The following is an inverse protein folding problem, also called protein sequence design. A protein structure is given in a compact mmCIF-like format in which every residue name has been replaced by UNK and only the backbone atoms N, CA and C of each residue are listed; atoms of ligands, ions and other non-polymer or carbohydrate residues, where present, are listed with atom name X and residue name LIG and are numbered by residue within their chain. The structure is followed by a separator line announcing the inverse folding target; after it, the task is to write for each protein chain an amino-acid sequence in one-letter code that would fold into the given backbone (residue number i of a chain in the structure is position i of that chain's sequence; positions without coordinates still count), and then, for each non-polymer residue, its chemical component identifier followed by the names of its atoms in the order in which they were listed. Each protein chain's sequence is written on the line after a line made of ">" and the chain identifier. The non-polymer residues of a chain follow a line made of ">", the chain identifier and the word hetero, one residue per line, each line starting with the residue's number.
data_IF_822450764343
#
_entry.id   IF_822450764343
#
_cell.length_a   1.000
_cell.length_b   1.000
_cell.length_c   1.000
_cell.angle_alpha   90.00
_cell.angle_beta   90.00
_cell.angle_gamma   90.00
#
_symmetry.space_group_name_H-M   'P 1'
#
loop_
_entity.id
_entity.type
_entity.pdbx_description
1 polymer ?
#
# COMPACT_ATOMS: atom_id res chain seq x y z
N UNK A 1 -15.16 -3.81 -36.02
CA UNK A 1 -15.97 -4.21 -34.97
C UNK A 1 -15.02 -4.94 -33.65
N UNK A 2 -15.17 -3.62 -32.86
CA UNK A 2 -14.59 -3.98 -31.47
C UNK A 2 -14.87 -5.48 -30.95
N UNK A 3 -13.77 -6.01 -30.05
CA UNK A 3 -13.75 -7.63 -29.29
C UNK A 3 -14.42 -6.91 -27.67
N UNK A 4 -15.72 -8.02 -27.52
CA UNK A 4 -16.29 -8.03 -26.27
C UNK A 4 -15.32 -9.07 -25.27
N UNK A 5 -15.36 -8.35 -23.76
CA UNK A 5 -14.70 -9.60 -23.06
C UNK A 5 -15.65 -10.16 -22.70
N UNK A 6 -15.50 -11.24 -21.52
CA UNK A 6 -16.14 -12.58 -20.83
C UNK A 6 -17.57 -12.36 -20.16
N UNK A 7 -17.59 -10.70 -19.84
CA UNK A 7 -18.62 -10.23 -19.53
C UNK A 7 -19.38 -9.02 -20.12
N UNK A 8 -19.17 -8.95 -21.07
CA UNK A 8 -19.58 -8.83 -22.58
C UNK A 8 -19.59 -7.38 -22.43
N UNK A 9 -18.57 -6.69 -22.12
CA UNK A 9 -18.36 -4.79 -22.22
C UNK A 9 -16.87 -4.80 -23.17
N UNK A 10 -17.32 -3.82 -23.81
CA UNK A 10 -16.53 -3.62 -25.22
C UNK A 10 -14.82 -3.67 -24.67
N UNK A 11 -14.21 -4.30 -24.80
CA UNK A 11 -12.37 -4.11 -24.62
C UNK A 11 -12.08 -2.94 -25.69
N UNK A 12 -11.69 -1.79 -25.04
CA UNK A 12 -10.65 -1.06 -25.46
C UNK A 12 -9.69 -1.28 -26.42
N UNK A 13 -9.61 -0.99 -27.54
CA UNK A 13 -8.94 -0.95 -28.69
C UNK A 13 -7.33 -0.79 -28.40
N UNK A 14 -7.03 -1.12 -27.24
CA UNK A 14 -5.62 -0.83 -26.91
C UNK A 14 -4.68 -2.14 -27.40
N UNK A 15 -3.53 -2.11 -28.52
CA UNK A 15 -2.77 -3.05 -28.42
C UNK A 15 -1.40 -3.17 -27.27
N UNK A 16 -2.29 -3.73 -26.35
CA UNK A 16 -1.79 -4.19 -25.32
C UNK A 16 -0.01 -5.07 -25.38
N UNK A 17 1.14 -4.37 -25.73
CA UNK A 17 2.10 -4.96 -26.09
C UNK A 17 2.55 -5.81 -24.82
N UNK A 18 3.70 -7.15 -25.87
CA UNK A 18 3.80 -7.93 -24.24
C UNK A 18 5.14 -7.31 -23.32
N UNK A 19 5.74 -6.03 -24.09
CA UNK A 19 6.36 -4.87 -22.86
C UNK A 19 5.33 -4.55 -22.12
N UNK A 20 4.16 -4.25 -22.41
CA UNK A 20 2.93 -3.64 -20.94
C UNK A 20 2.58 -4.81 -20.13
N UNK A 21 2.55 -6.23 -20.83
CA UNK A 21 2.51 -7.12 -19.80
C UNK A 21 3.52 -7.43 -19.01
N UNK A 22 4.74 -7.85 -19.55
CA UNK A 22 5.98 -7.91 -19.01
C UNK A 22 6.21 -7.19 -18.04
N UNK A 23 5.90 -5.65 -17.70
CA UNK A 23 6.19 -4.19 -17.27
C UNK A 23 5.12 -4.97 -15.90
N UNK A 24 4.01 -5.08 -16.11
CA UNK A 24 2.75 -5.25 -15.58
C UNK A 24 3.17 -6.32 -13.98
N UNK A 25 3.60 -7.66 -14.53
CA UNK A 25 3.79 -8.10 -14.12
C UNK A 25 5.19 -8.40 -13.21
N UNK A 26 6.34 -7.46 -14.13
CA UNK A 26 7.61 -7.05 -13.10
C UNK A 26 7.25 -6.50 -12.22
N UNK A 27 6.28 -5.49 -12.20
CA UNK A 27 5.97 -4.50 -11.16
C UNK A 27 5.33 -5.50 -9.62
N UNK A 28 4.25 -6.20 -10.39
CA UNK A 28 3.32 -6.65 -8.90
C UNK A 28 4.39 -7.80 -8.57
N UNK A 29 5.83 -8.27 -8.94
CA UNK A 29 6.32 -9.33 -8.27
C UNK A 29 7.18 -8.54 -7.58
N UNK A 30 7.68 -7.24 -7.61
CA UNK A 30 8.49 -6.14 -6.95
C UNK A 30 7.34 -5.58 -5.77
N UNK A 31 6.18 -5.20 -6.25
CA UNK A 31 5.60 -4.99 -4.90
C UNK A 31 5.46 -6.10 -3.98
N UNK A 32 5.33 -7.22 -4.16
CA UNK A 32 5.16 -8.79 -3.23
C UNK A 32 6.56 -8.90 -2.81
N UNK A 33 7.78 -8.46 -3.19
CA UNK A 33 8.85 -8.57 -2.41
C UNK A 33 9.50 -7.81 -1.65
N UNK A 34 8.58 -6.42 -1.79
CA UNK A 34 8.71 -4.97 -0.67
C UNK A 34 7.82 -5.77 0.39
N UNK A 35 6.52 -5.81 -0.17
CA UNK A 35 5.72 -6.35 1.10
C UNK A 35 6.18 -7.72 1.87
N UNK A 36 6.79 -8.37 1.37
CA UNK A 36 7.72 -9.61 2.27
C UNK A 36 8.69 -8.89 3.40
N UNK A 37 9.90 -8.40 2.72
CA UNK A 37 10.52 -7.86 3.01
C UNK A 37 10.18 -6.93 4.49
N UNK A 38 9.46 -5.66 4.07
CA UNK A 38 8.61 -5.13 4.90
C UNK A 38 7.87 -5.80 6.18
N UNK A 39 7.44 -6.67 6.17
CA UNK A 39 7.21 -7.91 6.82
C UNK A 39 7.98 -8.61 7.58
N UNK A 40 8.96 -9.42 7.19
CA UNK A 40 10.17 -10.41 7.67
C UNK A 40 10.52 -9.04 8.82
N UNK A 41 10.84 -7.59 8.28
CA UNK A 41 11.89 -6.84 9.02
C UNK A 41 10.57 -6.84 10.88
N UNK A 42 9.40 -6.27 10.63
CA UNK A 42 8.79 -6.11 11.53
C UNK A 42 8.53 -7.06 12.33
N UNK A 43 8.39 -8.14 11.72
CA UNK A 43 8.22 -9.63 12.58
C UNK A 43 9.47 -9.51 13.24
N UNK A 44 10.97 -9.35 13.05
CA UNK A 44 12.07 -9.87 13.91
C UNK A 44 12.46 -8.49 14.21
N UNK A 45 11.94 -6.97 14.26
CA UNK A 45 11.78 -6.25 15.47
C UNK A 45 10.82 -6.18 16.26
N UNK A 46 10.32 -5.43 16.19
CA UNK A 46 8.89 -5.14 16.31
C UNK A 46 7.47 -4.80 15.61
N UNK A 47 6.66 -6.05 15.76
CA UNK A 47 5.01 -5.77 15.01
C UNK A 47 4.57 -4.46 14.72
N UNK A 48 4.95 -3.69 16.21
CA UNK A 48 3.59 -2.45 15.75
C UNK A 48 5.02 -1.46 15.53
N UNK A 49 6.48 -1.41 14.89
CA UNK A 49 6.00 -0.39 14.48
C UNK A 49 6.04 0.96 13.21
N UNK A 50 5.65 1.96 13.64
CA UNK A 50 4.83 2.66 12.83
C UNK A 50 5.60 2.87 10.97
N UNK A 51 5.58 2.22 10.16
CA UNK A 51 5.76 2.13 9.30
C UNK A 51 5.33 3.08 7.92
N UNK A 52 6.12 3.79 7.30
CA UNK A 52 5.77 4.60 5.91
C UNK A 52 6.45 3.86 4.82
N UNK A 53 5.24 3.46 3.80
CA UNK A 53 5.50 3.02 2.77
C UNK A 53 5.32 4.22 1.31
N UNK A 54 6.09 4.86 0.52
CA UNK A 54 5.96 5.51 0.16
C UNK A 54 5.90 4.72 -1.84
N UNK A 55 4.65 5.01 -2.15
CA UNK A 55 4.55 4.15 -3.64
C UNK A 55 4.36 5.49 -4.61
N UNK A 56 4.69 5.25 -6.02
CA UNK A 56 4.68 6.04 -6.95
C UNK A 56 3.67 7.20 -7.46
N UNK A 57 2.69 5.57 -6.99
CA UNK A 57 0.76 6.30 -6.88
C UNK A 57 -0.10 5.96 -6.37
N UNK A 58 -1.21 6.41 -6.62
CA UNK A 58 -2.55 6.14 -5.71
C UNK A 58 -2.77 4.55 -5.68
N UNK A 59 -2.67 4.19 -7.19
CA UNK A 59 -2.93 2.59 -7.47
C UNK A 59 -2.19 1.47 -6.74
N UNK A 60 -0.62 1.64 -7.32
CA UNK A 60 0.46 1.30 -6.21
C UNK A 60 0.43 1.35 -4.63
N UNK A 61 -0.01 2.25 -4.22
CA UNK A 61 -0.32 2.30 -2.77
C UNK A 61 -1.62 1.63 -2.49
N UNK A 62 -2.27 1.26 -3.26
CA UNK A 62 -3.19 0.48 -2.58
C UNK A 62 -2.88 -1.05 -3.05
N UNK A 63 -2.45 -1.15 -4.31
CA UNK A 63 -1.61 -2.69 -4.33
C UNK A 63 -0.65 -2.91 -3.16
N UNK A 64 -0.08 -2.45 -2.86
CA UNK A 64 1.22 -2.67 -2.02
C UNK A 64 0.39 -2.59 -0.50
N UNK A 65 -1.00 -2.25 -0.10
CA UNK A 65 -2.17 -2.17 0.81
C UNK A 65 -2.59 -3.53 1.08
N UNK A 66 -2.86 -3.93 -0.09
CA UNK A 66 -3.59 -5.47 -0.08
C UNK A 66 -2.36 -6.52 -0.37
N UNK A 67 -1.27 -6.51 -0.42
CA UNK A 67 0.18 -7.32 -0.59
C UNK A 67 0.36 -7.28 0.94
N UNK A 68 0.12 -6.49 1.38
CA UNK A 68 0.99 -6.03 3.38
C UNK A 68 -0.15 -6.92 3.58
N UNK A 69 -1.48 -6.34 3.99
CA UNK A 69 -2.94 -7.44 4.54
C UNK A 69 -2.74 -9.09 3.98
N UNK A 70 -2.48 -9.40 3.21
CA UNK A 70 -2.22 -10.74 2.69
C UNK A 70 -0.99 -11.50 3.37
N UNK A 71 -0.06 -10.74 3.80
CA UNK A 71 1.12 -11.02 4.38
C UNK A 71 1.10 -10.98 6.09
N UNK A 72 0.07 -10.35 6.23
CA UNK A 72 -0.40 -10.17 7.83
C UNK A 72 -1.74 -10.02 7.90
N UNK A 73 -1.80 -11.62 8.18
CA UNK A 73 -3.24 -11.88 8.20
C UNK A 73 -3.79 -11.86 10.04
N UNK A 74 -3.27 -12.44 10.84
CA UNK A 74 -3.36 -12.42 12.09
C UNK A 74 -3.72 -10.96 12.90
N UNK A 75 -2.35 -10.03 11.96
CA UNK A 75 -2.62 -8.67 12.89
C UNK A 75 -3.58 -7.97 12.12
N UNK A 76 -4.36 -8.05 10.85
CA UNK A 76 -5.46 -7.38 10.52
C UNK A 76 -6.87 -7.85 10.71
N UNK A 77 -6.63 -9.47 11.23
CA UNK A 77 -7.65 -10.23 12.41
C UNK A 77 -7.81 -9.30 13.62
N UNK A 78 -6.91 -9.48 14.38
CA UNK A 78 -6.57 -7.88 15.55
C UNK A 78 -6.95 -6.54 15.55
N UNK A 79 -6.93 -5.96 14.32
CA UNK A 79 -7.24 -4.60 14.17
C UNK A 79 -7.06 -4.29 12.75
N UNK A 80 -8.16 -4.01 11.98
CA UNK A 80 -8.36 -3.59 9.95
C UNK A 80 -7.49 -2.42 9.97
N UNK A 81 -7.45 -1.52 11.20
CA UNK A 81 -6.56 -0.33 11.02
C UNK A 81 -4.80 -1.05 11.30
N UNK A 82 -4.42 -2.43 11.30
CA UNK A 82 -2.92 -2.29 10.86
C UNK A 82 -2.02 -2.39 9.88
N UNK A 83 -2.71 -2.55 8.16
CA UNK A 83 -2.51 -1.52 7.16
C UNK A 83 -3.41 -0.79 6.58
N UNK A 84 -2.95 0.42 6.55
CA UNK A 84 -3.97 1.66 6.21
C UNK A 84 -3.56 2.04 4.72
N UNK A 85 -3.97 2.33 3.77
CA UNK A 85 -3.68 3.57 2.69
C UNK A 85 -4.43 4.63 2.84
N UNK A 86 -3.03 5.81 3.17
CA UNK A 86 -3.26 7.38 3.41
C UNK A 86 -3.35 8.22 2.32
N UNK A 87 -4.29 8.23 1.06
CA UNK A 87 -3.70 8.85 0.03
C UNK A 87 -4.63 10.21 0.26
N UNK A 88 -4.28 11.10 -0.73
CA UNK A 88 -5.09 12.49 -1.36
C UNK A 88 -6.55 12.27 -1.66
N UNK A 89 -6.96 11.13 -2.27
CA UNK A 89 -8.25 10.84 -2.38
C UNK A 89 -8.85 9.95 -1.58
N UNK A 90 -8.34 9.12 -0.29
CA UNK A 90 -8.92 8.51 0.84
C UNK A 90 -9.21 9.18 2.03
N UNK A 91 -10.82 9.54 2.27
CA UNK A 91 -11.62 10.31 3.61
C UNK A 91 -10.66 9.64 4.91
N UNK A 92 -11.39 7.80 4.47
CA UNK A 92 -10.88 7.33 5.97
C UNK A 92 -9.70 7.52 6.36
N UNK A 93 -8.69 7.62 5.19
CA UNK A 93 -7.23 7.22 5.39
C UNK A 93 -6.88 8.45 6.00
N UNK A 94 -6.94 9.78 5.71
CA UNK A 94 -6.57 10.67 6.34
C UNK A 94 -7.56 11.40 7.85
N UNK A 95 -8.94 10.87 7.65
CA UNK A 95 -9.08 10.62 9.12
C UNK A 95 -8.06 9.81 10.02
N UNK A 96 -7.33 9.35 9.93
CA UNK A 96 -6.53 8.26 10.27
C UNK A 96 -5.68 8.69 10.51
N UNK A 97 -4.60 9.63 9.81
CA UNK A 97 -3.60 10.31 9.69
C UNK A 97 -2.87 10.50 11.65
N UNK A 98 -4.15 11.83 12.05
CA UNK A 98 -3.45 12.01 13.33
C UNK A 98 -3.54 11.05 14.58
N UNK A 99 -3.85 9.83 14.06
CA UNK A 99 -4.23 8.68 14.98
C UNK A 99 -2.41 7.95 14.34
N UNK A 100 -2.17 7.84 13.22
CA UNK A 100 -0.96 7.40 13.00
C UNK A 100 0.20 8.38 13.25
N UNK A 101 0.38 9.49 13.64
CA UNK A 101 1.42 9.93 13.99
C UNK A 101 1.78 10.25 15.75
N UNK A 102 0.21 10.13 16.81
CA UNK A 102 0.49 10.16 18.25
C UNK A 102 0.85 8.70 18.43
N UNK A 103 2.47 9.41 19.36
CA UNK A 103 3.00 8.30 19.88
C UNK A 103 2.21 7.04 20.87
N UNK A 104 0.94 7.63 21.43
CA UNK A 104 0.17 6.89 22.07
C UNK A 104 -1.01 5.63 21.46
N UNK A 105 -1.24 6.33 20.24
CA UNK A 105 -2.33 5.79 19.44
C UNK A 105 -1.34 4.38 18.82
N UNK A 106 -1.65 3.17 18.76
CA UNK A 106 -0.96 1.79 18.24
C UNK A 106 -1.25 1.96 17.44
N UNK A 107 -2.35 1.88 16.13
CA UNK A 107 -3.27 1.78 15.07
C UNK A 107 -3.05 3.26 14.22
N UNK A 108 -3.11 3.51 13.12
CA UNK A 108 -2.48 2.28 12.24
C UNK A 108 -1.02 2.05 12.43
N UNK A 109 -0.73 0.79 11.92
CA UNK A 109 0.83 0.99 11.92
C UNK A 109 1.71 0.55 11.00
N UNK A 110 0.74 0.47 9.41
CA UNK A 110 1.99 0.39 8.29
C UNK A 110 1.06 1.44 7.40
N UNK A 111 1.17 2.00 7.23
CA UNK A 111 0.89 3.62 6.32
C UNK A 111 1.18 3.42 5.31
N UNK A 112 0.44 3.41 3.71
CA UNK A 112 1.19 3.09 2.18
C UNK A 112 0.84 4.72 1.50
N UNK A 113 1.31 5.35 1.28
CA UNK A 113 0.78 6.55 0.79
C UNK A 113 1.78 6.65 -0.78
N UNK A 114 0.88 7.88 -1.42
CA UNK A 114 1.92 8.44 -2.67
C UNK A 114 2.84 9.54 -2.94
N UNK A 115 1.75 10.33 -2.54
CA UNK A 115 2.50 12.15 -2.20
C UNK A 115 2.09 12.94 -1.10
N UNK A 116 0.99 12.04 -0.44
CA UNK A 116 0.20 12.89 0.64
C UNK A 116 1.11 13.38 1.73
N UNK A 117 2.30 12.31 2.16
CA UNK A 117 2.78 12.51 3.22
C UNK A 117 4.25 13.42 3.05
N UNK A 118 4.95 14.01 1.99
CA UNK A 118 6.17 14.38 1.10
C UNK A 118 6.01 15.95 1.75
N UNK A 119 4.63 16.26 2.10
CA UNK A 119 4.66 18.11 2.16
C UNK A 119 3.45 18.17 3.88
N UNK A 120 4.16 18.16 4.87
CA UNK A 120 3.19 18.23 6.23
C UNK A 120 3.14 17.23 7.11
N UNK A 121 3.18 16.09 6.87
CA UNK A 121 2.98 14.40 8.32
C UNK A 121 4.33 15.16 8.64
N UNK A 122 4.16 15.46 9.81
CA UNK A 122 5.57 15.42 11.05
C UNK A 122 5.46 13.86 12.14
N UNK A 123 5.39 13.01 11.25
CA UNK A 123 5.39 11.14 11.81
C UNK A 123 6.81 11.17 12.92
N UNK A 124 7.21 11.52 13.30
CA UNK A 124 8.16 11.96 14.57
C UNK A 124 8.02 10.09 15.28
N UNK A 125 7.16 9.69 15.44
CA UNK A 125 6.96 7.89 15.79
C UNK A 125 7.21 7.60 14.45
N UNK A 126 7.49 7.75 13.55
CA UNK A 126 7.87 6.85 12.05
C UNK A 126 9.45 6.22 12.59
N UNK A 127 9.44 5.01 12.43
CA UNK A 127 10.73 3.99 12.66
C UNK A 127 10.96 2.90 11.34
N UNK A 128 10.46 2.90 10.47
CA UNK A 128 10.66 2.51 8.93
C UNK A 128 9.92 3.51 8.09
N UNK A 129 10.76 4.11 7.07
CA UNK A 129 10.41 4.39 5.79
C UNK A 129 10.83 3.23 4.63
N UNK A 130 9.70 3.09 4.02
CA UNK A 130 9.97 2.30 2.55
C UNK A 130 9.97 3.34 1.34
N UNK A 131 10.51 3.07 0.11
CA UNK A 131 10.49 3.73 -0.94
C UNK A 131 10.64 2.78 -2.24
N UNK A 132 9.09 2.99 -2.50
CA UNK A 132 8.96 2.13 -3.89
C UNK A 132 8.08 2.38 -4.92
#
# INVERSE_FOLDING_TARGET
>A
KGMLDKNGELIEDRIYNLKDMDRTLVIEARTQLVAQKVTEFLKATDPFQKTIVFCDDINHAERMRQALVNLNPERVAENRKYVMRITGDDQEGKAELDNFIDPESRYPVIATTSKLMTTGVDAQTCKLVVLD
#
